data_IF_197175826098
#
_entry.id   IF_197175826098
#
_cell.length_a   1.000
_cell.length_b   1.000
_cell.length_c   1.000
_cell.angle_alpha   90.00
_cell.angle_beta   90.00
_cell.angle_gamma   90.00
#
_symmetry.space_group_name_H-M   'P 1'
#
loop_
_entity.id
_entity.type
_entity.pdbx_description
1 polymer ?
#
# COMPACT_ATOMS: atom_id res chain seq x y z
N UNK A 1 34.22 3.35 12.51
CA UNK A 1 33.11 4.47 12.54
C UNK A 1 32.31 4.71 12.84
N UNK A 2 31.89 5.40 14.16
CA UNK A 2 30.71 5.12 15.22
C UNK A 2 29.17 5.57 14.34
N UNK A 3 28.29 4.57 14.49
CA UNK A 3 26.76 4.92 13.72
C UNK A 3 25.98 6.15 14.30
N UNK A 4 26.48 7.13 13.69
CA UNK A 4 25.15 8.01 13.50
C UNK A 4 25.47 9.25 12.64
N UNK A 5 24.23 9.13 11.93
CA UNK A 5 23.64 10.26 10.77
C UNK A 5 23.68 10.35 9.10
N UNK A 6 23.13 8.85 8.48
CA UNK A 6 22.91 9.68 7.32
C UNK A 6 22.19 9.41 7.01
N UNK A 7 21.83 10.62 5.75
CA UNK A 7 20.61 10.46 5.18
C UNK A 7 20.11 9.63 4.48
N UNK A 8 19.05 9.75 3.93
CA UNK A 8 18.07 8.59 3.63
C UNK A 8 18.68 8.46 1.95
N UNK A 9 19.03 6.94 1.49
CA UNK A 9 19.97 6.52 1.00
C UNK A 9 18.75 6.39 -0.30
N UNK A 10 18.90 6.39 -1.61
CA UNK A 10 18.46 6.14 -2.61
C UNK A 10 19.01 5.23 -3.53
N UNK A 11 18.67 4.12 -3.80
CA UNK A 11 18.55 3.10 -4.83
C UNK A 11 17.51 3.16 -5.64
N UNK A 12 17.97 3.16 -7.29
CA UNK A 12 17.31 2.84 -8.62
C UNK A 12 16.85 1.25 -8.68
N UNK A 13 15.62 1.04 -8.64
CA UNK A 13 15.20 -0.02 -8.54
C UNK A 13 14.22 -0.67 -10.09
N UNK A 14 13.95 0.53 -10.98
CA UNK A 14 13.83 0.07 -12.05
C UNK A 14 13.43 2.20 -12.88
N UNK A 15 14.05 1.68 -13.67
CA UNK A 15 14.99 2.79 -14.75
C UNK A 15 13.87 2.40 -16.03
N UNK A 16 13.93 3.67 -16.31
CA UNK A 16 13.23 3.92 -17.87
C UNK A 16 14.70 3.08 -18.65
N UNK A 17 13.67 2.21 -19.51
CA UNK A 17 14.64 1.53 -20.46
C UNK A 17 14.54 2.12 -21.44
N UNK A 18 15.12 1.75 -22.49
CA UNK A 18 15.53 2.16 -24.34
C UNK A 18 14.07 2.60 -24.66
N UNK A 19 13.34 3.60 -24.66
CA UNK A 19 12.42 3.65 -25.40
C UNK A 19 11.48 4.39 -24.12
N UNK A 20 9.87 4.21 -24.85
CA UNK A 20 9.05 4.62 -23.48
C UNK A 20 8.69 3.46 -22.52
N UNK A 21 9.03 2.73 -22.28
CA UNK A 21 9.19 2.09 -21.65
C UNK A 21 8.86 2.42 -19.52
N UNK A 22 7.95 2.49 -19.31
CA UNK A 22 8.03 2.63 -17.49
C UNK A 22 7.48 2.30 -16.71
N UNK A 23 7.94 2.23 -15.52
CA UNK A 23 7.38 1.62 -14.29
C UNK A 23 6.44 2.75 -12.77
N UNK A 24 5.65 2.23 -12.75
CA UNK A 24 4.39 2.59 -11.88
C UNK A 24 4.06 1.95 -10.85
N UNK A 25 3.54 2.56 -9.77
CA UNK A 25 2.34 1.86 -9.12
C UNK A 25 3.07 1.04 -8.16
N UNK A 26 4.06 0.85 -7.46
CA UNK A 26 5.07 0.46 -6.47
C UNK A 26 4.06 -0.19 -5.10
N UNK A 27 4.83 -1.49 -5.24
CA UNK A 27 4.46 -2.01 -3.85
C UNK A 27 5.50 -2.83 -3.64
N UNK A 28 5.75 -2.93 -2.17
CA UNK A 28 7.20 -3.38 -1.30
C UNK A 28 7.23 -4.57 -0.28
N UNK A 29 7.16 -5.79 -0.53
CA UNK A 29 7.33 -6.75 0.67
C UNK A 29 8.74 -6.63 1.51
N UNK A 30 8.52 -7.04 2.46
CA UNK A 30 10.13 -7.72 3.17
C UNK A 30 9.83 -8.82 3.89
N UNK A 31 10.78 -9.89 3.22
CA UNK A 31 10.65 -11.13 3.72
C UNK A 31 11.72 -11.40 4.82
N UNK A 32 11.78 -11.03 5.97
CA UNK A 32 12.71 -11.25 6.99
C UNK A 32 13.40 -12.11 7.04
N UNK A 33 12.75 -13.84 6.97
CA UNK A 33 13.76 -14.94 6.96
C UNK A 33 15.46 -15.02 5.86
N UNK A 34 14.75 -13.87 4.69
CA UNK A 34 15.14 -14.05 3.26
C UNK A 34 16.30 -13.21 3.49
N UNK A 35 16.17 -11.98 4.42
CA UNK A 35 16.43 -10.44 4.38
C UNK A 35 16.91 -9.78 2.79
N UNK A 36 15.34 -10.15 2.42
CA UNK A 36 15.06 -10.18 0.80
C UNK A 36 14.02 -9.04 1.12
N UNK A 37 13.72 -8.03 0.28
CA UNK A 37 12.67 -7.09 -0.46
C UNK A 37 12.43 -7.60 -1.74
N UNK A 38 11.20 -7.57 -1.91
CA UNK A 38 10.92 -8.16 -3.30
C UNK A 38 9.44 -6.74 -3.27
N UNK A 39 10.22 -5.68 -4.21
CA UNK A 39 9.74 -4.79 -4.88
C UNK A 39 8.77 -4.79 -6.38
N UNK A 40 7.72 -4.72 -6.31
CA UNK A 40 6.69 -4.59 -7.12
C UNK A 40 6.40 -3.88 -7.91
N UNK A 41 6.36 -3.24 -9.44
CA UNK A 41 5.96 -2.37 -9.95
C UNK A 41 5.16 -2.71 -11.62
N UNK A 42 3.81 -1.81 -11.87
CA UNK A 42 3.63 -2.08 -12.83
C UNK A 42 4.12 -1.75 -14.33
N UNK A 43 4.76 -2.66 -15.47
CA UNK A 43 5.38 -2.26 -16.45
C UNK A 43 4.49 -1.92 -17.85
N UNK A 44 4.63 -0.43 -18.11
CA UNK A 44 4.45 0.22 -19.03
C UNK A 44 4.49 0.47 -20.56
N UNK A 45 4.00 0.58 -21.19
CA UNK A 45 4.70 1.13 -22.91
C UNK A 45 4.56 2.53 -22.66
N UNK A 46 3.88 3.49 -21.66
CA UNK A 46 3.84 4.64 -21.34
C UNK A 46 3.15 5.46 -20.38
N UNK A 47 2.86 6.48 -19.88
CA UNK A 47 2.56 7.29 -18.70
C UNK A 47 1.03 6.58 -18.81
N UNK A 48 0.06 6.41 -19.38
CA UNK A 48 -1.00 6.35 -19.54
C UNK A 48 -1.20 4.70 -18.55
N UNK A 49 -2.45 4.83 -17.74
CA UNK A 49 -3.02 3.39 -17.76
C UNK A 49 -3.51 2.19 -18.09
N UNK A 50 -3.90 2.54 -19.00
CA UNK A 50 -4.45 1.70 -20.19
C UNK A 50 -3.41 0.97 -21.20
N UNK A 51 -2.34 1.31 -20.95
CA UNK A 51 -0.76 1.02 -21.60
C UNK A 51 0.47 -0.08 -20.74
N UNK A 52 -0.51 -0.48 -19.22
CA UNK A 52 -0.10 -1.10 -18.30
C UNK A 52 0.00 -2.52 -19.69
N UNK A 53 0.88 -3.55 -19.10
CA UNK A 53 1.25 -4.44 -19.78
C UNK A 53 0.90 -6.11 -18.56
N UNK A 54 2.09 -5.81 -17.96
CA UNK A 54 2.34 -6.77 -16.70
C UNK A 54 3.47 -6.51 -15.52
N UNK A 55 2.79 -7.18 -14.20
CA UNK A 55 3.24 -6.88 -13.12
C UNK A 55 5.10 -7.19 -13.29
N UNK A 56 5.92 -6.83 -12.99
CA UNK A 56 7.21 -7.04 -12.63
C UNK A 56 7.83 -7.12 -11.06
N UNK A 57 8.50 -8.19 -10.60
CA UNK A 57 9.49 -7.90 -9.49
C UNK A 57 11.04 -7.85 -9.63
N UNK A 58 11.48 -7.34 -8.92
CA UNK A 58 12.33 -7.20 -8.52
C UNK A 58 12.89 -7.54 -7.05
N UNK A 59 13.65 -8.48 -6.95
CA UNK A 59 13.85 -9.10 -5.13
C UNK A 59 15.23 -7.59 -5.45
N UNK A 60 15.66 -7.65 -3.55
CA UNK A 60 16.35 -7.07 -3.54
C UNK A 60 17.37 -7.89 -2.05
N UNK A 61 18.57 -7.89 -1.81
CA UNK A 61 19.02 -9.06 -0.78
C UNK A 61 19.48 -7.81 -0.03
N UNK A 62 19.62 -8.24 1.67
CA UNK A 62 19.79 -7.11 2.32
C UNK A 62 20.88 -8.21 3.31
N UNK A 63 22.50 -6.76 3.56
CA UNK A 63 23.05 -7.15 4.52
C UNK A 63 22.62 -6.61 5.84
N UNK A 64 22.98 -7.40 6.96
CA UNK A 64 23.28 -6.31 8.23
C UNK A 64 24.68 -6.16 8.45
N UNK A 65 24.75 -5.03 8.27
CA UNK A 65 26.42 -4.68 8.79
C UNK A 65 26.45 -3.45 9.85
N UNK A 66 26.47 -4.18 11.03
CA UNK A 66 26.79 -3.20 12.19
C UNK A 66 25.22 -2.88 12.97
N UNK A 67 24.11 -3.42 12.57
CA UNK A 67 22.58 -3.16 12.99
C UNK A 67 21.60 -2.48 12.21
N UNK A 68 22.54 -2.02 10.56
CA UNK A 68 22.54 -1.21 9.37
C UNK A 68 22.42 -2.00 8.24
N UNK A 69 20.76 -1.99 7.74
CA UNK A 69 20.87 -2.96 6.63
C UNK A 69 20.98 -2.37 5.86
N UNK A 70 22.44 -2.84 4.64
CA UNK A 70 22.48 -2.61 3.28
C UNK A 70 22.33 -3.00 2.47
N UNK A 71 22.33 -2.91 1.38
CA UNK A 71 22.07 -3.37 -0.35
C UNK A 71 23.05 -4.77 -0.19
N UNK A 72 23.08 -5.72 -0.48
CA UNK A 72 24.06 -6.79 -0.52
C UNK A 72 23.84 -6.75 -2.35
N UNK A 73 21.97 -7.73 -3.06
CA UNK A 73 22.36 -7.59 -4.18
C UNK A 73 21.40 -6.92 -4.52
N UNK A 74 20.80 -6.49 -6.08
CA UNK A 74 19.95 -6.38 -6.65
C UNK A 74 19.65 -7.21 -7.86
N UNK A 75 18.89 -8.15 -7.44
CA UNK A 75 18.18 -9.63 -8.90
C UNK A 75 17.99 -8.95 -10.01
N UNK A 76 17.76 -9.47 -10.75
CA UNK A 76 17.22 -8.98 -12.56
C UNK A 76 15.67 -9.01 -11.96
N UNK A 77 15.07 -8.03 -13.10
CA UNK A 77 13.83 -8.00 -13.25
C UNK A 77 12.88 -8.81 -13.61
N UNK A 78 12.29 -9.44 -12.90
CA UNK A 78 11.49 -10.76 -13.27
C UNK A 78 9.84 -10.05 -14.02
N UNK A 79 9.72 -10.27 -15.28
CA UNK A 79 8.16 -10.30 -15.30
C UNK A 79 7.31 -11.52 -15.16
N UNK A 80 6.21 -11.02 -14.44
CA UNK A 80 5.32 -12.35 -13.83
C UNK A 80 3.83 -12.37 -14.54
N UNK A 81 4.40 -12.98 -15.63
CA UNK A 81 3.53 -13.94 -16.78
C UNK A 81 2.46 -14.42 -16.18
N UNK A 82 2.32 -15.17 -14.94
CA UNK A 82 1.39 -16.00 -14.52
C UNK A 82 0.66 -15.06 -14.01
N UNK A 83 0.88 -13.75 -13.23
CA UNK A 83 -0.29 -12.40 -12.75
C UNK A 83 -0.63 -11.95 -14.39
N UNK A 84 -1.53 -12.74 -15.38
CA UNK A 84 -2.34 -12.31 -16.02
C UNK A 84 -3.88 -13.49 -16.24
N UNK A 85 -4.42 -12.38 -16.43
CA UNK A 85 -5.85 -13.19 -17.28
C UNK A 85 -5.86 -12.79 -18.78
N UNK A 86 -6.55 -13.66 -19.33
CA UNK A 86 -6.32 -13.54 -21.08
C UNK A 86 -6.73 -12.20 -21.43
N UNK A 87 -6.56 -11.70 -22.34
CA UNK A 87 -7.11 -10.24 -23.06
C UNK A 87 -7.26 -8.97 -22.14
N UNK A 88 -6.81 -9.24 -20.89
CA UNK A 88 -7.00 -7.93 -19.94
C UNK A 88 -5.03 -7.94 -19.72
N UNK A 89 -4.97 -6.32 -18.92
CA UNK A 89 -3.86 -5.88 -18.59
C UNK A 89 -3.65 -6.26 -16.71
N UNK A 90 -2.76 -6.39 -16.21
CA UNK A 90 -2.55 -6.98 -14.74
C UNK A 90 -2.29 -5.30 -14.50
N UNK A 91 -2.47 -4.53 -13.14
CA UNK A 91 -2.80 -3.76 -12.78
C UNK A 91 -2.10 -3.41 -10.77
N UNK A 92 -2.30 -2.65 -10.38
CA UNK A 92 -2.40 -2.02 -8.75
C UNK A 92 -1.87 -3.54 -7.94
N UNK A 93 -0.75 -3.95 -7.86
CA UNK A 93 -0.20 -5.20 -7.31
C UNK A 93 -0.07 -5.02 -5.76
N UNK A 94 -0.66 -5.74 -4.61
CA UNK A 94 -0.86 -5.83 -3.69
C UNK A 94 -0.42 -7.18 -3.03
N UNK A 95 1.00 -7.31 -2.91
CA UNK A 95 1.28 -8.23 -1.84
C UNK A 95 1.02 -8.50 -0.59
N UNK A 96 0.80 -9.21 -0.09
CA UNK A 96 0.87 -10.31 1.16
C UNK A 96 1.45 -11.58 1.44
N UNK A 97 1.98 -11.36 2.85
CA UNK A 97 2.45 -12.51 3.44
C UNK A 97 1.54 -13.52 4.16
N UNK A 98 1.46 -14.70 3.82
CA UNK A 98 0.62 -15.06 4.95
C UNK A 98 1.97 -16.77 5.04
N UNK A 99 1.61 -16.18 6.60
CA UNK A 99 2.87 -17.51 7.28
C UNK A 99 3.96 -17.65 5.83
N UNK A 100 3.93 -18.82 4.75
CA UNK A 100 5.16 -18.99 4.28
C UNK A 100 4.06 -18.74 2.89
N UNK A 101 3.08 -18.84 2.43
CA UNK A 101 2.58 -18.36 1.28
C UNK A 101 2.18 -17.06 0.83
N UNK A 102 3.41 -16.43 -0.20
CA UNK A 102 2.99 -15.27 -0.33
C UNK A 102 2.00 -14.81 -1.76
N UNK A 103 1.18 -14.04 -1.42
CA UNK A 103 0.04 -13.72 -2.44
C UNK A 103 0.68 -12.44 -2.84
N UNK A 104 0.13 -12.13 -4.32
CA UNK A 104 -0.17 -11.17 -4.87
C UNK A 104 -1.22 -10.75 -5.51
N UNK A 105 -2.11 -9.92 -4.78
CA UNK A 105 -3.26 -9.53 -5.30
C UNK A 105 -3.07 -8.49 -6.73
N UNK A 106 -4.10 -8.75 -7.65
CA UNK A 106 -3.92 -7.14 -8.46
C UNK A 106 -5.53 -7.25 -9.33
N UNK A 107 -5.66 -5.98 -9.55
CA UNK A 107 -6.70 -6.22 -10.89
C UNK A 107 -5.92 -6.44 -12.33
N UNK A 108 -7.33 -7.15 -13.07
CA UNK A 108 -7.23 -7.15 -14.20
C UNK A 108 -8.20 -6.23 -15.41
N UNK A 109 -7.77 -5.86 -16.32
CA UNK A 109 -8.64 -4.87 -16.73
C UNK A 109 -8.68 -5.03 -18.60
N UNK A 110 -9.64 -5.13 -19.10
CA UNK A 110 -10.37 -5.86 -20.55
C UNK A 110 -8.58 -4.66 -21.08
N UNK A 111 -8.08 -5.11 -21.73
CA UNK A 111 -6.47 -4.05 -22.57
C UNK A 111 -7.46 -2.95 -23.42
N UNK A 112 -6.81 -1.17 -23.29
CA UNK A 112 -7.63 -0.69 -24.60
C UNK A 112 -8.88 0.11 -23.59
N UNK A 113 -9.62 -0.63 -22.49
CA UNK A 113 -10.76 -0.06 -21.45
C UNK A 113 -9.99 0.90 -20.67
N UNK A 114 -10.75 2.16 -20.70
CA UNK A 114 -10.36 3.11 -19.71
C UNK A 114 -11.31 3.00 -18.19
N UNK A 115 -10.55 3.37 -16.95
CA UNK A 115 -11.15 3.63 -15.78
C UNK A 115 -12.48 4.90 -16.44
N UNK A 116 -12.07 5.58 -16.97
CA UNK A 116 -13.26 6.67 -17.31
C UNK A 116 -14.73 6.33 -17.99
N UNK A 117 -14.22 5.16 -19.12
CA UNK A 117 -15.52 4.44 -19.97
C UNK A 117 -16.22 3.81 -19.09
N UNK A 118 -15.69 3.16 -17.70
CA UNK A 118 -16.39 2.26 -16.87
C UNK A 118 -17.37 3.17 -16.03
N UNK A 119 -16.63 4.14 -15.85
CA UNK A 119 -17.27 5.54 -14.85
C UNK A 119 -18.43 5.97 -15.67
N UNK A 120 -18.23 6.36 -17.06
CA UNK A 120 -19.50 6.80 -17.93
C UNK A 120 -20.72 5.78 -18.13
N UNK A 121 -20.09 4.54 -18.73
CA UNK A 121 -20.83 3.53 -18.82
C UNK A 121 -21.63 2.98 -17.66
N UNK A 122 -21.01 3.36 -16.37
CA UNK A 122 -21.28 2.09 -14.78
C UNK A 122 -21.36 0.81 -15.02
N UNK A 123 -20.40 0.34 -16.65
CA UNK A 123 -20.29 -0.75 -16.82
C UNK A 123 -18.66 -1.76 -16.13
N UNK A 124 -18.66 -2.24 -14.97
CA UNK A 124 -17.91 -2.74 -13.82
C UNK A 124 -17.30 -3.81 -15.29
N UNK A 125 -16.09 -3.92 -15.92
CA UNK A 125 -15.44 -5.00 -16.46
C UNK A 125 -14.19 -5.52 -15.90
N UNK A 126 -13.54 -4.78 -14.58
CA UNK A 126 -12.50 -5.03 -13.89
C UNK A 126 -12.62 -6.21 -13.17
N UNK A 127 -11.48 -7.07 -13.11
CA UNK A 127 -11.29 -8.60 -12.42
C UNK A 127 -10.80 -8.44 -11.07
N UNK A 128 -10.92 -9.25 -10.34
CA UNK A 128 -9.93 -9.84 -9.28
C UNK A 128 -9.44 -10.79 -9.62
N UNK A 129 -8.08 -10.92 -9.09
CA UNK A 129 -7.10 -12.16 -9.29
C UNK A 129 -5.54 -11.95 -8.19
N UNK A 130 -5.17 -12.92 -7.92
CA UNK A 130 -3.58 -13.37 -7.34
C UNK A 130 -3.41 -14.31 -7.93
N UNK A 131 -1.83 -14.21 -7.83
CA UNK A 131 -0.65 -15.03 -7.89
C UNK A 131 -0.22 -15.72 -6.91
N UNK A 132 -0.14 -16.96 -6.61
CA UNK A 132 0.67 -17.50 -5.12
C UNK A 132 2.15 -17.85 -5.51
N UNK A 133 3.02 -18.14 -4.22
CA UNK A 133 4.16 -18.47 -4.29
C UNK A 133 4.51 -18.97 -2.91
N UNK A 134 5.10 -20.38 -2.83
CA UNK A 134 5.26 -20.95 -1.83
C UNK A 134 6.82 -21.55 -1.98
N UNK A 135 7.92 -20.62 -2.54
CA UNK A 135 9.07 -20.17 -2.70
C UNK A 135 9.60 -18.73 -2.53
N UNK A 136 8.54 -18.42 -1.90
CA UNK A 136 9.46 -17.37 -1.31
C UNK A 136 9.76 -16.27 -2.72
N UNK A 137 8.54 -16.41 -3.19
CA UNK A 137 8.96 -15.54 -4.69
C UNK A 137 9.85 -15.44 -5.47
N UNK A 138 10.57 -16.99 -5.72
CA UNK A 138 10.97 -17.40 -6.79
C UNK A 138 9.71 -17.56 -8.03
N UNK A 139 8.76 -18.72 -7.96
CA UNK A 139 8.79 -18.76 -8.66
C UNK A 139 6.89 -18.77 -8.29
N UNK A 140 6.19 -18.14 -9.16
CA UNK A 140 4.50 -17.82 -8.93
C UNK A 140 3.68 -19.26 -9.88
N UNK A 141 2.46 -19.83 -9.23
CA UNK A 141 1.69 -20.30 -9.36
C UNK A 141 0.68 -19.72 -10.45
N UNK A 142 -0.49 -20.32 -11.25
CA UNK A 142 -1.41 -19.76 -12.29
C UNK A 142 -2.34 -18.39 -11.61
N UNK A 143 -2.52 -17.92 -12.15
CA UNK A 143 -3.42 -16.42 -11.61
C UNK A 143 -4.73 -17.82 -11.42
N UNK A 144 -5.31 -17.11 -9.89
CA UNK A 144 -6.69 -17.24 -9.54
C UNK A 144 -8.09 -16.26 -9.77
N UNK A 145 -8.37 -16.19 -10.29
CA UNK A 145 -9.44 -15.35 -10.83
C UNK A 145 -10.69 -15.71 -9.33
N UNK A 146 -11.19 -14.12 -8.71
CA UNK A 146 -11.56 -14.44 -7.35
C UNK A 146 -13.07 -13.46 -7.86
N UNK A 147 -13.21 -13.14 -9.30
CA UNK A 147 -13.87 -12.23 -9.47
C UNK A 147 -15.36 -12.25 -9.13
N UNK A 148 -16.36 -13.73 -9.79
CA UNK A 148 -17.62 -14.22 -9.44
C UNK A 148 -17.89 -14.47 -8.19
N UNK A 149 -16.85 -15.16 -7.66
CA UNK A 149 -17.01 -15.83 -6.07
C UNK A 149 -16.94 -14.72 -5.04
N UNK A 150 -16.14 -13.52 -5.65
CA UNK A 150 -16.13 -12.50 -4.27
C UNK A 150 -16.53 -11.37 -4.77
N UNK A 151 -16.90 -11.15 -5.44
CA UNK A 151 -17.27 -9.58 -6.44
C UNK A 151 -18.71 -9.37 -6.73
N UNK A 152 -19.20 -11.03 -7.41
CA UNK A 152 -20.31 -11.25 -7.91
C UNK A 152 -21.45 -10.43 -8.23
N UNK A 153 -21.49 -10.60 -6.16
CA UNK A 153 -22.72 -9.68 -5.44
C UNK A 153 -22.49 -8.33 -5.51
N UNK A 154 -21.87 -7.64 -5.93
CA UNK A 154 -21.40 -6.58 -5.86
C UNK A 154 -21.24 -5.86 -6.95
N UNK A 155 -20.71 -6.67 -8.48
CA UNK A 155 -19.97 -6.03 -9.88
C UNK A 155 -21.49 -5.00 -10.04
N UNK A 156 -22.53 -5.70 -9.79
CA UNK A 156 -24.19 -4.67 -10.84
C UNK A 156 -24.09 -3.25 -10.02
N UNK A 157 -23.67 -3.20 -8.61
CA UNK A 157 -23.52 -1.95 -7.47
C UNK A 157 -22.35 -0.91 -7.89
N UNK A 158 -21.17 -1.46 -8.36
CA UNK A 158 -19.89 -0.71 -8.60
C UNK A 158 -20.02 -0.36 -10.17
N UNK A 159 -19.25 1.08 -10.77
CA UNK A 159 -18.76 1.07 -12.25
C UNK A 159 -17.46 0.09 -12.24
N UNK A 160 -16.60 0.80 -11.48
CA UNK A 160 -15.86 0.25 -11.38
C UNK A 160 -14.65 -0.56 -9.72
N UNK A 161 -13.92 -1.14 -9.57
CA UNK A 161 -13.02 -1.07 -8.33
C UNK A 161 -11.22 -1.43 -8.75
N UNK A 162 -10.66 -1.19 -7.62
CA UNK A 162 -9.53 -1.08 -7.69
C UNK A 162 -8.47 -1.69 -6.30
N UNK A 163 -7.55 -2.38 -6.24
CA UNK A 163 -6.93 -2.49 -5.08
C UNK A 163 -6.08 -1.77 -4.57
N UNK A 164 -5.81 -1.40 -3.54
CA UNK A 164 -4.65 -0.31 -2.77
C UNK A 164 -4.59 1.06 -3.16
N UNK A 165 -3.23 0.85 -3.94
CA UNK A 165 -2.33 -0.03 -4.34
C UNK A 165 -1.15 -0.10 -3.00
N UNK A 166 -0.20 -0.84 -2.96
CA UNK A 166 0.94 -0.77 -2.05
C UNK A 166 0.84 -2.60 -1.62
N UNK A 167 0.71 -2.73 -0.07
CA UNK A 167 0.53 -4.04 0.21
C UNK A 167 -0.68 -4.65 1.01
N UNK A 168 -0.92 -5.73 1.14
CA UNK A 168 -1.83 -6.36 1.77
C UNK A 168 -1.10 -6.41 3.74
N UNK A 169 -2.59 -6.87 4.48
CA UNK A 169 -1.89 -6.82 6.23
C UNK A 169 -2.18 -7.76 6.42
N UNK A 170 -1.48 -8.79 7.30
CA UNK A 170 -1.71 -10.43 7.99
C UNK A 170 -1.38 -10.20 9.33
N UNK A 171 -2.89 -10.02 10.05
CA UNK A 171 -3.16 -9.81 11.36
C UNK A 171 -2.97 -10.76 11.95
N UNK A 172 -2.07 -11.30 12.90
CA UNK A 172 -1.85 -12.67 13.99
C UNK A 172 -2.52 -12.82 14.82
N UNK A 173 -3.40 -14.54 14.30
CA UNK A 173 -4.11 -15.01 15.46
C UNK A 173 -3.81 -14.40 17.08
N UNK A 174 -5.32 -14.77 17.12
CA UNK A 174 -5.30 -14.40 18.49
C UNK A 174 -6.08 -15.36 19.46
N UNK A 175 -5.64 -15.91 20.71
CA UNK A 175 -6.43 -16.58 21.57
C UNK A 175 -7.98 -15.80 21.85
N UNK A 176 -8.73 -16.90 21.50
CA UNK A 176 -10.09 -16.41 21.39
C UNK A 176 -11.19 -15.40 19.91
N UNK A 177 -9.84 -15.36 18.90
CA UNK A 177 -9.96 -14.90 17.25
C UNK A 177 -11.35 -16.03 17.00
N UNK A 178 -12.15 -15.42 16.19
CA UNK A 178 -12.74 -16.51 15.02
C UNK A 178 -11.76 -16.74 14.09
N UNK A 179 -10.57 -16.46 14.24
CA UNK A 179 -9.84 -16.72 13.22
C UNK A 179 -8.32 -17.44 13.49
N UNK A 180 -8.30 -18.56 13.36
CA UNK A 180 -7.08 -19.86 13.99
C UNK A 180 -5.72 -19.68 13.25
N UNK A 181 -5.64 -18.63 11.90
CA UNK A 181 -4.57 -18.23 11.27
C UNK A 181 -4.70 -17.13 10.96
N UNK A 182 -5.19 -16.28 12.12
CA UNK A 182 -5.49 -14.61 11.69
C UNK A 182 -6.52 -14.38 10.76
N UNK A 183 -6.20 -12.94 10.25
CA UNK A 183 -7.37 -12.20 9.23
C UNK A 183 -5.94 -11.81 8.14
N UNK A 184 -6.16 -11.85 6.87
CA UNK A 184 -5.77 -10.83 5.98
C UNK A 184 -6.65 -10.12 5.46
N UNK A 185 -6.30 -8.84 4.93
CA UNK A 185 -6.75 -7.86 4.61
C UNK A 185 -6.35 -7.25 3.56
N UNK A 186 -6.92 -7.40 2.03
CA UNK A 186 -6.44 -6.23 0.97
C UNK A 186 -6.95 -5.10 1.05
N UNK A 187 -6.61 -3.69 0.94
CA UNK A 187 -7.21 -2.32 0.79
C UNK A 187 -7.84 -2.52 -0.67
N UNK A 188 -9.17 -2.20 -1.00
CA UNK A 188 -9.47 -2.00 -2.26
C UNK A 188 -10.51 -0.95 -1.94
N UNK A 189 -11.11 0.20 -2.89
CA UNK A 189 -11.90 1.00 -3.17
C UNK A 189 -13.00 0.18 -4.59
N UNK A 190 -14.06 1.03 -4.48
CA UNK A 190 -15.38 1.14 -5.66
C UNK A 190 -16.06 2.01 -5.66
N UNK A 191 -15.78 2.39 -7.04
CA UNK A 191 -17.01 3.56 -7.37
C UNK A 191 -18.46 2.89 -7.58
N UNK A 192 -19.68 3.38 -6.48
CA UNK A 192 -20.24 2.96 -6.48
C UNK A 192 -21.38 4.29 -7.09
N UNK A 193 -22.65 2.87 -8.07
CA UNK A 193 -23.28 3.60 -8.57
C UNK A 193 -24.52 4.55 -7.88
N UNK A 194 -24.68 5.89 -8.02
CA UNK A 194 -25.88 6.28 -7.12
C UNK A 194 -27.18 5.76 -7.72
N UNK A 195 -28.00 5.67 -7.10
CA UNK A 195 -29.20 5.25 -7.52
C UNK A 195 -30.39 6.50 -8.03
N UNK A 196 -29.80 7.71 -8.15
CA UNK A 196 -30.84 8.94 -8.61
C UNK A 196 -29.81 10.07 -9.10
N UNK A 197 -30.25 11.06 -9.51
CA UNK A 197 -29.87 11.45 -10.87
C UNK A 197 -29.06 12.09 -11.43
N UNK A 198 -27.74 11.74 -10.66
CA UNK A 198 -26.49 12.33 -11.16
C UNK A 198 -25.48 11.10 -11.03
N UNK A 199 -24.97 11.44 -12.54
CA UNK A 199 -23.72 10.34 -12.56
C UNK A 199 -22.53 10.51 -11.83
N UNK A 200 -22.12 10.73 -11.11
CA UNK A 200 -21.38 10.82 -10.21
C UNK A 200 -20.82 10.10 -8.84
N UNK A 201 -20.64 8.64 -10.16
CA UNK A 201 -20.17 7.17 -8.96
C UNK A 201 -18.97 7.82 -7.72
N UNK A 202 -19.24 7.64 -6.67
CA UNK A 202 -18.25 8.53 -5.74
C UNK A 202 -17.44 7.08 -5.11
N UNK A 203 -15.96 7.12 -4.81
CA UNK A 203 -15.46 5.97 -4.57
C UNK A 203 -15.23 5.71 -2.83
N UNK A 204 -15.83 4.49 -2.56
CA UNK A 204 -15.53 4.42 -1.15
C UNK A 204 -14.76 2.87 -0.66
N UNK A 205 -13.61 2.86 0.12
CA UNK A 205 -12.99 2.30 0.45
C UNK A 205 -13.15 1.36 1.18
N UNK A 206 -12.80 -0.03 1.29
CA UNK A 206 -13.05 -1.47 2.22
C UNK A 206 -12.17 -1.81 2.13
N UNK A 207 -12.26 -3.31 2.87
CA UNK A 207 -10.98 -4.50 2.39
C UNK A 207 -12.18 -5.59 2.14
N UNK A 208 -11.13 -6.41 0.93
CA UNK A 208 -11.54 -7.70 0.50
C UNK A 208 -10.84 -8.55 1.83
N UNK A 209 -11.45 -9.40 2.91
CA UNK A 209 -11.11 -9.90 3.85
C UNK A 209 -11.23 -11.73 3.89
N UNK A 210 -10.27 -12.48 4.78
CA UNK A 210 -9.77 -13.82 4.24
C UNK A 210 -9.89 -14.53 6.20
N UNK A 211 -10.51 -15.63 6.57
CA UNK A 211 -10.51 -15.62 8.00
C UNK A 211 -9.69 -17.15 7.77
N UNK A 212 -9.55 -17.80 6.66
CA UNK A 212 -9.14 -19.17 6.47
C UNK A 212 -8.14 -19.05 5.76
N UNK A 213 -7.20 -18.12 6.22
CA UNK A 213 -5.48 -18.30 5.53
C UNK A 213 -5.72 -18.97 4.03
N UNK A 214 -6.88 -17.51 3.56
CA UNK A 214 -6.79 -17.66 2.19
C UNK A 214 -7.47 -18.27 1.08
N UNK A 215 -7.78 -19.21 1.76
CA UNK A 215 -8.84 -20.46 1.11
C UNK A 215 -10.42 -19.60 1.10
N UNK A 216 -11.28 -18.83 1.37
CA UNK A 216 -12.24 -18.03 0.84
C UNK A 216 -11.82 -16.76 1.47
N UNK A 217 -12.60 -15.75 0.29
CA UNK A 217 -12.22 -14.23 0.41
C UNK A 217 -14.03 -14.05 0.45
N UNK A 218 -13.80 -12.46 1.35
CA UNK A 218 -15.50 -11.57 1.34
C UNK A 218 -15.22 -10.20 1.31
N UNK A 219 -16.31 -9.97 0.71
CA UNK A 219 -15.75 -8.12 0.83
C UNK A 219 -16.55 -7.75 2.31
N UNK A 220 -15.59 -6.78 2.67
CA UNK A 220 -15.86 -5.95 3.72
C UNK A 220 -16.67 -4.55 3.58
N UNK A 221 -17.55 -4.27 4.50
CA UNK A 221 -18.44 -3.03 4.67
C UNK A 221 -17.80 -1.62 4.05
N UNK A 222 -17.74 -0.67 3.34
CA UNK A 222 -17.02 0.25 2.73
C UNK A 222 -17.45 1.27 3.71
N UNK A 223 -16.26 2.06 3.66
CA UNK A 223 -16.40 3.40 4.51
C UNK A 223 -17.36 4.47 4.50
N UNK A 224 -18.25 4.64 5.05
CA UNK A 224 -19.51 5.33 5.19
C UNK A 224 -19.48 6.72 5.07
N UNK A 225 -19.66 8.05 5.10
CA UNK A 225 -19.34 9.46 5.16
C UNK A 225 -19.89 10.06 4.16
N UNK A 226 -19.63 11.79 4.22
CA UNK A 226 -19.96 12.59 3.09
C UNK A 226 -18.66 12.99 2.24
N UNK A 227 -17.94 12.17 3.22
CA UNK A 227 -16.29 12.27 1.78
C UNK A 227 -16.18 10.98 1.57
N UNK A 228 -15.46 11.12 0.23
CA UNK A 228 -15.30 10.08 -0.62
C UNK A 228 -14.05 9.10 -0.21
N UNK A 229 -13.43 7.69 -0.45
CA UNK A 229 -12.17 7.62 0.19
C UNK A 229 -12.28 6.72 -0.90
N UNK A 230 -11.13 6.86 -1.97
CA UNK A 230 -10.18 5.96 -3.16
C UNK A 230 -9.48 5.21 -2.55
N UNK A 231 -8.21 5.02 -3.42
CA UNK A 231 -6.69 4.58 -3.13
C UNK A 231 -6.55 4.75 -1.58
N UNK A 232 -6.63 3.69 -1.02
CA UNK A 232 -5.86 3.40 0.18
C UNK A 232 -5.19 2.28 1.00
N UNK A 233 -4.49 2.22 2.08
CA UNK A 233 -4.24 1.07 3.00
C UNK A 233 -4.55 1.57 3.99
N UNK A 234 -3.91 -0.06 4.96
CA UNK A 234 -4.20 -0.22 6.29
C UNK A 234 -3.40 -0.63 6.99
N UNK A 235 -3.32 -0.42 8.31
CA UNK A 235 -2.31 -0.16 8.82
C UNK A 235 -3.12 -1.16 10.73
N UNK A 236 -2.46 -2.33 10.96
CA UNK A 236 -2.84 -1.97 12.63
C UNK A 236 -2.16 -1.41 13.56
N UNK A 237 -2.98 -1.06 14.64
CA UNK A 237 -2.28 -0.31 15.85
C UNK A 237 -3.40 -0.75 17.08
N UNK A 238 -2.80 -0.48 18.56
CA UNK A 238 -3.20 -0.21 19.74
C UNK A 238 -4.30 0.78 20.14
N UNK A 239 -5.79 0.30 19.99
CA UNK A 239 -7.05 0.85 20.19
C UNK A 239 -6.68 1.79 22.08
N UNK A 240 -7.79 2.66 21.86
CA UNK A 240 -7.71 2.85 23.54
C UNK A 240 -7.82 2.25 25.03
N UNK A 241 -8.34 0.93 24.16
CA UNK A 241 -8.47 -0.20 25.37
C UNK A 241 -7.69 -1.14 25.32
N UNK A 242 -6.47 -1.04 24.24
CA UNK A 242 -5.34 -1.81 24.07
C UNK A 242 -5.56 -2.87 23.17
N UNK A 243 -7.34 -3.25 22.78
CA UNK A 243 -7.45 -4.11 21.65
C UNK A 243 -7.21 -3.56 20.29
N UNK A 244 -6.32 -4.87 19.66
CA UNK A 244 -6.24 -4.26 18.10
C UNK A 244 -7.14 -3.42 17.56
N UNK A 245 -7.13 -2.50 16.67
CA UNK A 245 -7.96 -1.67 15.74
C UNK A 245 -7.22 -1.76 14.57
N UNK A 246 -8.03 -1.36 13.21
CA UNK A 246 -7.25 -1.52 12.12
C UNK A 246 -8.03 0.35 11.57
N UNK A 247 -6.79 0.98 10.81
CA UNK A 247 -7.23 1.92 10.34
C UNK A 247 -6.97 1.85 9.12
N UNK A 248 -7.95 2.42 8.05
CA UNK A 248 -7.68 3.16 6.82
C UNK A 248 -7.47 4.27 6.24
N UNK A 249 -5.73 4.74 5.94
CA UNK A 249 -5.89 5.67 5.30
C UNK A 249 -6.33 5.75 3.74
N UNK A 250 -6.96 6.94 3.54
CA UNK A 250 -7.71 6.83 2.20
C UNK A 250 -7.23 8.41 1.20
N UNK A 251 -7.28 8.15 0.03
CA UNK A 251 -6.92 9.48 -0.66
C UNK A 251 -8.47 9.80 -0.89
N UNK A 252 -8.38 11.27 -1.73
CA UNK A 252 -9.92 11.98 -1.24
C UNK A 252 -9.74 12.44 -3.07
N UNK A 253 -10.69 12.46 -3.68
CA UNK A 253 -11.04 13.07 -4.79
C UNK A 253 -10.94 14.38 -4.55
N UNK A 254 -10.90 15.51 -5.07
CA UNK A 254 -11.24 17.01 -4.69
C UNK A 254 -11.20 17.18 -3.54
N UNK A 255 -10.88 17.04 -2.47
CA UNK A 255 -10.67 17.25 -1.30
C UNK A 255 -9.26 17.91 -0.70
N UNK A 256 -8.56 18.71 -0.20
CA UNK A 256 -7.37 18.70 0.06
C UNK A 256 -6.60 18.08 1.79
N UNK A 257 -7.26 17.05 1.94
CA UNK A 257 -6.74 16.47 3.19
C UNK A 257 -7.03 14.99 2.58
N UNK A 258 -6.67 13.78 3.29
CA UNK A 258 -6.87 12.62 3.52
C UNK A 258 -7.91 12.53 4.68
N UNK A 259 -8.89 11.40 4.23
CA UNK A 259 -9.73 10.72 5.22
C UNK A 259 -9.06 9.44 5.99
N UNK A 260 -8.88 9.33 7.51
CA UNK A 260 -8.65 7.98 7.89
C UNK A 260 -9.90 7.70 8.64
N UNK A 261 -10.52 5.95 8.63
CA UNK A 261 -11.61 5.28 9.27
C UNK A 261 -10.60 4.44 10.01
N UNK A 262 -11.39 3.87 11.38
CA UNK A 262 -11.16 3.25 11.95
C UNK A 262 -11.81 1.84 12.21
N UNK A 263 -11.47 0.57 12.23
CA UNK A 263 -12.20 -0.47 12.17
C UNK A 263 -11.91 -1.27 13.59
N UNK A 264 -12.97 -1.51 14.61
CA UNK A 264 -12.81 -2.29 15.76
C UNK A 264 -12.93 -3.87 15.31
N UNK A 265 -13.66 -4.40 14.10
CA UNK A 265 -13.89 -5.36 13.78
C UNK A 265 -12.87 -5.70 13.01
N UNK A 266 -11.62 -5.38 12.94
CA UNK A 266 -9.96 -6.06 11.98
C UNK A 266 -10.47 -5.95 10.74
N UNK A 267 -11.44 -4.51 10.05
CA UNK A 267 -11.25 -5.02 8.58
C UNK A 267 -12.43 -4.61 7.75
N UNK A 268 -13.43 -5.58 8.60
CA UNK A 268 -14.34 -6.11 8.14
C UNK A 268 -15.63 -4.85 8.03
N UNK A 269 -15.95 -3.74 9.07
CA UNK A 269 -16.49 -2.78 8.37
C UNK A 269 -15.73 -1.55 9.21
N UNK A 270 -16.21 -0.85 8.78
CA UNK A 270 -15.25 1.05 9.23
C UNK A 270 -16.30 2.01 9.88
N UNK A 271 -15.85 2.56 10.80
CA UNK A 271 -16.53 3.98 11.07
C UNK A 271 -16.65 4.67 9.80
N UNK A 272 -17.61 5.64 10.32
CA UNK A 272 -16.89 7.23 9.35
C UNK A 272 -15.90 7.87 9.06
N UNK A 273 -15.62 7.91 7.93
CA UNK A 273 -14.12 8.92 7.62
C UNK A 273 -13.89 9.76 7.85
N UNK A 274 -13.17 10.24 8.98
CA UNK A 274 -12.67 11.62 9.42
C UNK A 274 -11.55 11.89 8.09
N UNK A 275 -11.49 13.24 8.10
CA UNK A 275 -10.80 14.35 7.73
C UNK A 275 -9.53 14.62 8.65
N UNK A 276 -8.68 14.29 7.94
CA UNK A 276 -7.51 14.81 8.74
C UNK A 276 -6.55 15.41 8.20
N UNK A 277 -6.52 16.92 8.81
CA UNK A 277 -5.77 18.36 8.16
C UNK A 277 -4.36 18.14 8.09
N UNK A 278 -3.57 17.08 9.21
CA UNK A 278 -2.55 17.75 9.14
C UNK A 278 -1.81 16.49 7.96
N UNK A 279 -2.62 15.89 7.12
CA UNK A 279 -2.29 15.02 6.09
C UNK A 279 -3.14 15.48 4.69
N UNK A 280 -2.23 16.09 4.04
CA UNK A 280 -2.26 17.01 3.00
C UNK A 280 -2.34 15.94 1.57
N UNK A 281 -3.45 16.08 0.58
CA UNK A 281 -3.59 15.57 -0.38
C UNK A 281 -3.10 16.36 -1.35
N UNK A 282 -2.41 15.65 -2.89
CA UNK A 282 -2.10 16.49 -3.89
C UNK A 282 -3.09 16.72 -4.77
N UNK A 283 -4.64 17.48 -4.52
CA UNK A 283 -5.40 17.71 -4.98
C UNK A 283 -5.85 18.39 -6.13
N UNK A 284 -4.79 19.50 -6.37
CA UNK A 284 -5.79 20.19 -7.41
C UNK A 284 -4.92 20.03 -9.35
N UNK A 285 -3.58 18.77 -8.90
CA UNK A 285 -3.28 18.99 -10.55
C UNK A 285 -3.74 17.20 -10.85
N UNK A 286 -3.83 16.67 -10.05
CA UNK A 286 -4.27 15.04 -10.32
C UNK A 286 -5.26 14.24 -9.80
N UNK A 287 -6.26 15.31 -8.73
CA UNK A 287 -7.07 14.34 -7.89
C UNK A 287 -6.80 13.29 -6.89
N UNK A 288 -5.57 13.95 -6.55
CA UNK A 288 -4.76 13.44 -5.66
C UNK A 288 -3.55 12.49 -5.92
N UNK A 289 -2.76 11.86 -5.00
CA UNK A 289 -2.42 10.47 -4.96
C UNK A 289 -2.66 9.45 -3.99
N UNK A 290 -1.99 8.32 -4.44
CA UNK A 290 -2.10 7.06 -3.31
C UNK A 290 -0.63 7.84 -2.39
N UNK A 291 -0.88 7.08 -1.25
CA UNK A 291 0.10 7.20 0.15
C UNK A 291 -0.35 6.08 0.63
N UNK A 292 1.25 5.73 1.42
CA UNK A 292 1.59 4.27 2.38
C UNK A 292 1.10 4.73 3.53
N UNK A 293 0.60 3.95 4.19
CA UNK A 293 0.82 3.95 5.96
C UNK A 293 0.94 2.13 6.73
N UNK A 294 2.14 2.27 7.29
CA UNK A 294 2.70 1.09 7.87
C UNK A 294 2.66 1.08 9.23
N UNK A 295 2.89 0.52 10.44
CA UNK A 295 2.52 0.42 11.42
C UNK A 295 3.84 -0.50 12.30
N UNK A 296 4.47 0.02 13.14
CA UNK A 296 5.80 -0.45 13.94
C UNK A 296 5.32 -0.22 15.25
N UNK A 297 6.14 -1.19 16.12
CA UNK A 297 6.61 -1.06 17.60
C UNK A 297 7.67 -0.34 17.98
N UNK A 298 7.78 0.87 18.40
CA UNK A 298 9.53 1.56 18.59
C UNK A 298 10.09 0.62 19.70
N UNK A 299 11.07 0.59 19.50
CA UNK A 299 12.36 0.65 20.67
C UNK A 299 12.52 1.40 21.55
N UNK A 300 11.84 1.72 22.82
CA UNK A 300 12.09 2.79 23.46
C UNK A 300 12.50 2.33 24.68
N UNK A 301 13.53 2.95 25.56
CA UNK A 301 14.10 2.57 26.80
C UNK A 301 13.38 3.16 27.75
N UNK A 302 12.92 2.32 28.87
CA UNK A 302 12.20 2.74 29.98
C UNK A 302 10.61 2.85 30.29
N UNK A 303 9.86 2.89 28.77
CA UNK A 303 8.49 2.15 29.01
C UNK A 303 8.15 0.94 28.72
N UNK A 304 7.42 0.13 28.99
CA UNK A 304 7.21 -0.96 28.57
C UNK A 304 6.39 -1.23 28.25
N UNK A 305 5.04 -0.96 28.16
CA UNK A 305 4.19 -1.18 27.42
C UNK A 305 4.32 -0.70 26.18
N UNK A 306 3.97 -1.53 25.28
CA UNK A 306 3.93 -2.00 23.53
C UNK A 306 2.82 -0.80 22.67
N UNK A 307 2.99 0.59 22.65
CA UNK A 307 2.39 1.37 21.72
C UNK A 307 2.88 1.36 20.11
N UNK A 308 2.13 0.93 19.51
CA UNK A 308 2.07 0.96 17.94
C UNK A 308 1.93 2.41 17.64
N UNK A 309 3.47 2.57 16.55
CA UNK A 309 3.61 4.19 15.91
C UNK A 309 3.15 3.84 14.31
N UNK A 310 2.75 4.51 13.47
CA UNK A 310 2.71 5.09 12.59
C UNK A 310 2.99 5.75 11.63
N UNK A 311 3.50 5.01 10.48
CA UNK A 311 4.35 6.33 9.53
C UNK A 311 3.22 6.14 8.30
N UNK A 312 3.36 7.40 7.66
CA UNK A 312 2.59 7.61 6.27
C UNK A 312 3.56 8.10 5.04
N UNK A 313 3.54 7.92 3.81
CA UNK A 313 4.63 8.40 2.87
C UNK A 313 3.82 8.69 1.89
N UNK A 314 3.73 10.07 1.65
CA UNK A 314 3.07 10.64 0.55
C UNK A 314 3.77 12.56 0.10
N UNK A 315 3.58 12.99 -1.50
CA UNK A 315 4.05 14.22 -1.76
C UNK A 315 3.33 15.25 -0.69
N UNK A 316 4.30 16.05 0.06
CA UNK A 316 3.95 16.77 0.79
C UNK A 316 3.54 18.02 0.52
N UNK A 317 3.36 18.27 -1.02
CA UNK A 317 2.70 19.48 -1.33
C UNK A 317 1.70 19.62 -1.64
N UNK A 318 0.66 20.38 -0.85
CA UNK A 318 -1.05 20.41 -1.16
C UNK A 318 -1.28 20.59 -2.43
N UNK A 319 -0.93 20.44 -3.72
CA UNK A 319 -1.12 21.10 -4.83
C UNK A 319 -0.96 20.14 -6.17
N UNK A 320 0.70 19.58 -5.61
CA UNK A 320 1.75 19.00 -6.41
C UNK A 320 2.06 17.82 -6.30
N UNK A 321 2.31 16.88 -7.06
CA UNK A 321 2.88 15.78 -6.55
C UNK A 321 4.37 16.13 -6.71
N UNK A 322 4.94 16.48 -5.50
CA UNK A 322 6.01 17.22 -5.41
C UNK A 322 6.67 16.74 -3.71
N UNK A 323 7.78 16.36 -3.61
CA UNK A 323 8.68 16.38 -2.14
C UNK A 323 7.88 15.10 -1.57
N UNK A 324 8.81 14.22 -1.88
CA UNK A 324 8.03 13.01 -1.02
C UNK A 324 8.54 13.20 0.61
N UNK A 325 7.70 13.15 1.29
CA UNK A 325 7.55 13.55 2.99
C UNK A 325 7.28 11.92 3.64
N UNK A 326 7.79 11.71 4.58
CA UNK A 326 7.61 10.56 5.76
C UNK A 326 7.36 11.45 7.01
N UNK A 327 5.81 11.49 7.43
CA UNK A 327 5.02 11.38 8.77
C UNK A 327 5.11 10.89 9.42
N UNK A 328 5.06 10.93 10.56
CA UNK A 328 5.26 9.87 12.08
C UNK A 328 3.97 10.27 13.10
N UNK A 329 2.82 9.36 13.54
CA UNK A 329 2.10 9.58 14.47
C UNK A 329 2.88 8.71 15.64
N UNK A 330 2.44 9.29 17.00
CA UNK A 330 3.32 8.22 18.07
C UNK A 330 1.88 7.96 18.80
N UNK A 331 0.90 8.72 19.07
CA UNK A 331 -0.81 8.19 19.25
C UNK A 331 -1.32 7.89 18.08
N UNK A 332 -1.85 6.46 17.38
CA UNK A 332 -2.48 6.40 16.16
C UNK A 332 -3.83 6.75 16.59
N UNK A 333 -4.97 6.84 17.14
CA UNK A 333 -5.91 7.18 17.99
C UNK A 333 -6.28 8.31 17.94
N UNK A 334 -4.98 9.73 17.92
CA UNK A 334 -5.54 11.06 18.01
C UNK A 334 -4.66 11.22 16.61
N UNK A 335 -5.75 12.13 15.92
CA UNK A 335 -5.28 12.24 14.35
C UNK A 335 -5.26 13.89 14.46
N UNK A 336 -5.05 14.17 15.07
CA UNK A 336 -4.04 15.88 15.44
C UNK A 336 -2.35 15.70 15.19
N UNK A 337 -2.01 14.14 15.77
CA UNK A 337 -0.91 14.10 16.42
C UNK A 337 0.17 13.18 15.07
N UNK A 338 -0.22 13.60 13.87
CA UNK A 338 0.74 13.73 13.04
C UNK A 338 1.99 14.56 13.15
N UNK A 339 2.86 14.19 12.84
CA UNK A 339 4.47 15.03 12.84
C UNK A 339 4.05 16.27 11.31
N UNK A 340 5.21 17.06 11.52
CA UNK A 340 5.51 17.62 10.11
C UNK A 340 6.00 16.28 9.27
N UNK A 341 6.16 16.65 7.59
CA UNK A 341 6.63 15.67 6.99
C UNK A 341 8.16 15.90 6.71
N UNK A 342 8.93 14.60 7.01
CA UNK A 342 10.43 14.42 6.40
C UNK A 342 10.35 14.57 5.39
N UNK A 343 11.08 15.48 5.14
CA UNK A 343 11.46 15.59 3.38
C UNK A 343 12.43 14.51 3.58
N UNK A 344 12.09 13.18 2.57
CA UNK A 344 12.95 12.07 2.15
C UNK A 344 13.65 12.12 0.58
N UNK A 345 12.75 12.96 -0.34
CA UNK A 345 13.38 13.47 -1.65
C UNK A 345 12.61 14.51 -2.09
N UNK A 346 13.29 15.47 -2.09
CA UNK A 346 12.88 16.61 -2.70
C UNK A 346 12.75 16.58 -4.60
N UNK A 347 11.77 17.19 -4.98
CA UNK A 347 10.97 17.34 -6.62
C UNK A 347 10.00 16.27 -7.29
N UNK A 348 9.64 15.90 -7.75
CA UNK A 348 8.73 15.26 -8.68
C UNK A 348 8.19 13.85 -8.00
N UNK A 349 7.74 13.63 -7.26
CA UNK A 349 6.88 12.48 -6.44
C UNK A 349 5.88 11.76 -6.56
N UNK A 350 5.60 10.30 -6.76
CA UNK A 350 4.29 10.42 -6.74
C UNK A 350 4.07 8.76 -5.41
N UNK A 351 3.55 7.80 -6.35
CA UNK A 351 2.88 6.14 -5.19
C UNK A 351 4.50 6.26 -4.83
N UNK A 352 4.28 5.86 -3.25
CA UNK A 352 4.95 5.68 -2.41
C UNK A 352 4.53 4.05 -1.73
N UNK A 353 5.22 3.30 -1.40
CA UNK A 353 4.65 2.34 -0.47
C UNK A 353 5.90 2.10 0.85
N UNK A 354 5.46 1.52 1.69
CA UNK A 354 6.95 1.59 2.98
C UNK A 354 6.58 -0.01 3.58
N UNK A 355 7.78 -0.69 4.00
CA UNK A 355 7.92 -1.91 3.98
C UNK A 355 9.18 -1.29 5.44
N UNK A 356 8.46 -2.22 6.34
CA UNK A 356 9.21 -2.67 8.08
C UNK A 356 10.76 -3.37 7.64
N UNK A 357 11.71 -3.15 7.53
CA UNK A 357 13.00 -3.99 7.60
C UNK A 357 13.17 -3.98 9.13
N UNK A 358 13.45 -5.78 9.73
CA UNK A 358 13.72 -5.77 10.75
C UNK A 358 13.82 -7.15 11.76
N UNK A 359 14.06 -7.04 12.80
CA UNK A 359 13.63 -7.95 13.40
C UNK A 359 12.35 -7.65 14.09
N UNK A 360 11.51 -9.17 13.43
CA UNK A 360 9.88 -9.08 13.50
C UNK A 360 9.12 -9.23 14.90
N UNK A 361 10.17 -10.04 15.86
CA UNK A 361 10.21 -9.87 17.60
C UNK A 361 10.97 -9.34 18.21
N UNK A 362 10.26 -8.30 18.96
CA UNK A 362 10.69 -7.65 20.34
C UNK A 362 12.18 -6.78 19.63
N UNK A 363 12.79 -6.77 18.57
CA UNK A 363 13.89 -6.33 18.12
C UNK A 363 13.77 -5.23 16.57
N UNK A 364 15.06 -4.28 16.88
CA UNK A 364 14.77 -3.20 16.25
C UNK A 364 14.55 -2.90 14.59
N UNK A 365 13.00 -2.35 14.34
CA UNK A 365 12.80 -2.58 13.00
C UNK A 365 13.06 -1.07 12.30
N UNK A 366 13.79 -1.69 11.87
CA UNK A 366 13.93 -0.36 10.12
C UNK A 366 12.60 -0.40 9.48
N UNK A 367 12.78 0.77 8.60
CA UNK A 367 11.79 1.59 7.67
C UNK A 367 12.38 1.35 6.66
N UNK A 368 11.91 1.06 5.47
CA UNK A 368 12.21 1.71 3.89
C UNK A 368 11.06 2.06 3.41
N UNK A 369 11.18 2.90 2.59
CA UNK A 369 10.29 3.56 1.78
C UNK A 369 10.53 3.10 0.03
N UNK A 370 9.33 2.71 -0.61
CA UNK A 370 9.98 2.29 -1.99
C UNK A 370 9.30 3.59 -2.70
N UNK A 371 9.33 4.32 -3.12
CA UNK A 371 8.60 5.54 -4.38
C UNK A 371 9.50 5.84 -5.51
N UNK A 372 8.35 6.32 -6.19
CA UNK A 372 8.59 6.44 -7.47
C UNK A 372 9.20 8.23 -7.56
N UNK A 373 10.27 8.41 -8.33
CA UNK A 373 11.07 9.73 -7.75
C UNK A 373 11.86 9.97 -8.76
N UNK A 374 11.90 11.29 -9.24
CA UNK A 374 12.85 12.16 -10.86
C UNK A 374 12.72 13.26 -11.49
N UNK A 375 13.32 14.06 -12.33
CA UNK A 375 13.64 15.08 -12.63
C UNK A 375 12.19 15.62 -13.46
N UNK A 376 11.89 14.35 -13.76
CA UNK A 376 10.76 14.38 -14.69
C UNK A 376 9.73 13.21 -14.62
N UNK A 377 9.41 12.88 -13.34
CA UNK A 377 9.02 11.50 -12.77
C UNK A 377 9.20 10.16 -13.55
N UNK A 378 10.25 9.81 -13.95
CA UNK A 378 11.16 8.62 -14.68
C UNK A 378 11.82 7.45 -14.33
N UNK A 379 11.67 7.33 -13.09
CA UNK A 379 12.76 6.66 -12.51
C UNK A 379 11.22 5.84 -10.90
N UNK A 380 11.38 4.41 -10.52
CA UNK A 380 11.10 4.12 -9.28
C UNK A 380 12.06 3.52 -8.79
N UNK A 381 12.24 4.33 -7.26
CA UNK A 381 13.69 3.77 -6.76
C UNK A 381 13.30 3.26 -4.78
N UNK A 382 14.13 2.64 -4.30
CA UNK A 382 14.18 2.29 -3.31
C UNK A 382 15.09 3.74 -2.48
N UNK A 383 14.18 4.16 -1.31
CA UNK A 383 14.87 4.71 -0.36
C UNK A 383 14.75 4.10 1.05
N UNK A 384 15.87 3.94 1.57
CA UNK A 384 16.07 3.29 2.50
C UNK A 384 15.95 4.21 4.01
N UNK A 385 15.54 4.63 5.24
CA UNK A 385 15.28 5.19 6.18
C UNK A 385 15.72 4.19 7.40
N UNK A 386 16.82 4.49 7.84
CA UNK A 386 16.66 3.97 9.39
C UNK A 386 15.72 3.75 10.58
N UNK A 387 15.86 3.03 11.48
CA UNK A 387 14.57 3.12 12.57
C UNK A 387 15.53 4.16 13.30
N UNK A 388 16.87 4.26 13.93
CA UNK A 388 17.87 5.52 14.40
C UNK A 388 17.43 6.62 13.85
N UNK A 389 17.23 6.98 12.80
CA UNK A 389 17.15 8.56 11.88
C UNK A 389 15.46 8.77 12.24
N UNK A 390 14.49 7.91 12.33
CA UNK A 390 13.16 8.36 12.89
C UNK A 390 12.93 8.64 14.10
N UNK A 391 14.23 7.83 15.33
CA UNK A 391 13.86 7.73 16.42
C UNK A 391 14.60 9.13 17.27
N UNK A 392 15.68 9.82 16.71
CA UNK A 392 16.36 10.64 16.81
C UNK A 392 15.62 12.31 16.16
N UNK A 393 14.81 12.14 15.37
CA UNK A 393 13.88 12.83 14.68
C UNK A 393 12.47 13.27 15.20
N UNK A 394 11.92 11.64 16.09
CA UNK A 394 10.70 12.24 17.02
C UNK A 394 11.46 12.42 18.53
N UNK A 395 12.66 12.30 18.77
CA UNK A 395 13.07 13.04 20.14
C UNK A 395 13.28 14.97 19.67
N UNK A 396 13.46 15.31 18.74
CA UNK A 396 13.59 16.64 18.53
C UNK A 396 12.71 17.64 18.47
N UNK A 397 11.33 16.85 18.28
CA UNK A 397 10.01 17.54 18.23
C UNK A 397 9.39 17.21 19.76
#
# INVERSE_FOLDING_TARGET
MAVADTAPKMLALYERGEGELTYRIPALLYLPQDRAALAFAEKRSSLKDEHAKHLVVRRVKLADEAGVLKVADVGKIQELAAASIPGHRSMNPCPVLVEKKLFLFFIAVPTGLSEGEQLKTGRNAARLAYVCSTDRGVTWGAAVDLTDAVLGPHVGRWATFALGPGHGLHLPARTGSCTNFGRILIPAHAYFKDELPKSDSCPHSFTIYSDDAGSTWKVGDAVRGRVNTGECQVAMVSGEDGRPVVICNSRTLGHEFRVQAISDDLGKSFREGTVVPRLVEAAQDWNGCHGSIFSFLPELKGDTTPKHWLLYSHPSKPKKRLDLGVYLNKAPMALENWSDPWVIFKGPSGYSDLAGFGKTEGGACGSGAFTRVGKKILETKLTFVSSHWLTLRSTQE
#
